data_IF_266665999594
#
_entry.id   IF_266665999594
#
_cell.length_a   1.000
_cell.length_b   1.000
_cell.length_c   1.000
_cell.angle_alpha   90.00
_cell.angle_beta   90.00
_cell.angle_gamma   90.00
#
_symmetry.space_group_name_H-M   'P 1'
#
loop_
_entity.id
_entity.type
_entity.pdbx_description
1 polymer ?
#
# COMPACT_ATOMS: atom_id res chain seq x y z
N UNK A 1 29.57 -53.58 -157.32
CA UNK A 1 30.66 -53.19 -158.19
C UNK A 1 30.92 -51.79 -158.92
N UNK A 2 31.79 -50.84 -158.31
CA UNK A 2 32.71 -49.77 -158.77
C UNK A 2 31.71 -48.43 -158.95
N UNK A 3 32.16 -47.56 -158.75
CA UNK A 3 33.19 -46.87 -158.11
C UNK A 3 33.14 -45.16 -158.53
N UNK A 4 33.69 -44.03 -157.54
CA UNK A 4 34.50 -43.23 -157.97
C UNK A 4 33.69 -42.46 -158.64
N UNK A 5 33.50 -40.77 -158.69
CA UNK A 5 34.55 -39.83 -158.78
C UNK A 5 33.88 -38.55 -158.47
N UNK A 6 34.54 -37.37 -157.66
CA UNK A 6 34.79 -36.33 -157.79
C UNK A 6 34.30 -35.45 -159.35
N UNK A 7 33.85 -34.40 -159.03
CA UNK A 7 34.26 -32.85 -159.71
C UNK A 7 33.37 -32.12 -159.99
N UNK A 8 33.67 -31.04 -158.98
CA UNK A 8 34.31 -29.20 -159.14
C UNK A 8 33.62 -28.67 -160.60
N UNK A 9 33.17 -27.62 -160.06
CA UNK A 9 34.09 -26.42 -161.19
C UNK A 9 32.21 -25.06 -161.11
N UNK A 10 33.11 -24.08 -160.58
CA UNK A 10 32.98 -22.67 -160.48
C UNK A 10 33.36 -21.78 -161.75
N UNK A 11 32.07 -21.07 -161.97
CA UNK A 11 31.98 -19.81 -162.63
C UNK A 11 30.64 -19.15 -163.02
N UNK A 12 30.20 -18.03 -162.57
CA UNK A 12 29.97 -16.46 -163.03
C UNK A 12 28.85 -16.55 -163.75
N UNK A 13 28.05 -15.28 -163.04
CA UNK A 13 26.96 -14.29 -163.38
C UNK A 13 26.55 -14.09 -164.73
N UNK A 14 25.33 -13.83 -164.90
CA UNK A 14 25.16 -12.61 -166.17
C UNK A 14 23.61 -12.40 -165.36
N UNK A 15 23.32 -10.53 -165.24
CA UNK A 15 21.97 -9.84 -166.05
C UNK A 15 21.73 -9.63 -166.79
N UNK A 16 20.17 -9.31 -166.96
CA UNK A 16 19.43 -8.63 -167.73
C UNK A 16 18.60 -8.91 -169.13
N UNK A 17 17.49 -8.44 -169.34
CA UNK A 17 16.57 -8.53 -170.74
C UNK A 17 15.48 -9.34 -170.56
N UNK A 18 14.64 -9.27 -170.06
CA UNK A 18 13.53 -8.27 -170.28
C UNK A 18 12.51 -8.84 -171.95
N UNK A 19 11.41 -9.48 -171.76
CA UNK A 19 10.06 -8.41 -171.80
C UNK A 19 9.02 -9.47 -171.80
N UNK A 20 7.61 -8.66 -170.79
CA UNK A 20 6.27 -8.48 -171.45
C UNK A 20 5.76 -10.37 -171.82
N UNK A 21 5.30 -10.68 -170.87
CA UNK A 21 4.07 -12.15 -170.87
C UNK A 21 2.76 -11.75 -169.75
N UNK A 22 3.42 -11.27 -168.27
CA UNK A 22 2.27 -11.41 -167.35
C UNK A 22 2.15 -10.50 -166.48
N UNK A 23 0.96 -9.79 -167.23
CA UNK A 23 0.04 -8.62 -166.75
C UNK A 23 -1.34 -8.97 -167.55
N UNK A 24 -2.18 -9.69 -166.28
CA UNK A 24 -3.33 -9.98 -166.45
C UNK A 24 -3.89 -10.78 -165.90
N UNK A 25 -3.66 -10.86 -164.65
CA UNK A 25 -4.13 -12.33 -163.92
C UNK A 25 -3.60 -11.52 -162.30
N UNK A 26 -3.64 -10.58 -161.60
CA UNK A 26 -3.50 -9.89 -160.39
C UNK A 26 -5.04 -8.90 -160.08
N UNK A 27 -6.33 -9.09 -160.40
CA UNK A 27 -6.91 -8.32 -159.37
C UNK A 27 -8.17 -9.60 -158.90
N UNK A 28 -7.62 -10.82 -158.60
CA UNK A 28 -9.01 -11.74 -157.77
C UNK A 28 -8.38 -13.00 -156.80
N UNK A 29 -7.64 -13.02 -155.64
CA UNK A 29 -7.44 -13.52 -154.91
C UNK A 29 -6.28 -13.35 -152.95
N UNK A 30 -6.36 -11.53 -153.56
CA UNK A 30 -5.70 -10.76 -152.29
C UNK A 30 -7.04 -11.46 -150.89
N UNK A 31 -8.57 -11.48 -151.15
CA UNK A 31 -8.99 -11.34 -149.77
C UNK A 31 -8.96 -12.69 -149.00
N UNK A 32 -8.17 -13.82 -149.55
CA UNK A 32 -8.42 -14.77 -148.63
C UNK A 32 -7.55 -14.93 -147.45
N UNK A 33 -6.20 -14.09 -147.71
CA UNK A 33 -4.90 -14.48 -146.97
C UNK A 33 -5.20 -13.41 -145.83
N UNK A 34 -5.33 -12.41 -146.41
CA UNK A 34 -4.89 -11.26 -145.21
C UNK A 34 -6.62 -11.46 -144.20
N UNK A 35 -7.54 -12.08 -144.76
CA UNK A 35 -8.68 -13.09 -143.80
C UNK A 35 -7.88 -13.78 -142.68
N UNK A 36 -7.31 -14.38 -143.32
CA UNK A 36 -6.49 -15.45 -142.06
C UNK A 36 -5.63 -15.50 -141.69
N UNK A 37 -4.95 -14.68 -142.13
CA UNK A 37 -3.61 -14.01 -141.19
C UNK A 37 -4.22 -13.10 -140.07
N UNK A 38 -5.19 -12.10 -140.65
CA UNK A 38 -6.29 -11.18 -139.21
C UNK A 38 -7.08 -11.96 -138.37
N UNK A 39 -7.44 -13.17 -139.02
CA UNK A 39 -8.04 -14.30 -138.04
C UNK A 39 -6.37 -14.68 -137.07
N UNK A 40 -5.62 -15.35 -137.20
CA UNK A 40 -4.62 -16.21 -136.65
C UNK A 40 -4.26 -14.91 -135.67
N UNK A 41 -3.84 -13.40 -136.14
CA UNK A 41 -3.82 -12.51 -135.27
C UNK A 41 -4.40 -12.43 -134.38
N UNK A 42 -5.45 -12.49 -134.80
CA UNK A 42 -6.88 -12.20 -133.45
C UNK A 42 -7.06 -13.67 -132.53
N UNK A 43 -6.66 -14.84 -133.41
CA UNK A 43 -6.90 -16.08 -131.95
C UNK A 43 -5.29 -16.43 -131.54
N UNK A 44 -4.47 -15.62 -131.56
CA UNK A 44 -3.26 -15.07 -131.41
C UNK A 44 -3.59 -14.04 -130.36
N UNK A 45 -3.89 -12.91 -130.30
CA UNK A 45 -4.18 -12.07 -129.61
C UNK A 45 -5.21 -12.72 -128.12
N UNK A 46 -6.03 -13.21 -128.67
CA UNK A 46 -7.24 -13.99 -128.11
C UNK A 46 -6.50 -14.93 -127.21
N UNK A 47 -5.36 -15.64 -127.72
CA UNK A 47 -4.87 -16.67 -127.01
C UNK A 47 -3.40 -16.15 -125.50
N UNK A 48 -3.70 -14.92 -126.17
CA UNK A 48 -2.53 -14.11 -125.53
C UNK A 48 -3.01 -13.75 -124.02
N UNK A 49 -4.67 -12.75 -124.16
CA UNK A 49 -5.39 -12.39 -123.46
C UNK A 49 -5.71 -12.97 -122.53
N UNK A 50 -5.99 -14.34 -123.35
CA UNK A 50 -6.30 -15.34 -122.15
C UNK A 50 -5.21 -16.17 -121.04
N UNK A 51 -4.03 -16.09 -122.21
CA UNK A 51 -2.97 -16.59 -121.34
C UNK A 51 -2.42 -15.64 -120.18
N UNK A 52 -2.71 -13.93 -120.49
CA UNK A 52 -2.77 -13.10 -119.46
C UNK A 52 -3.52 -13.02 -118.40
N UNK A 53 -4.52 -13.29 -118.96
CA UNK A 53 -6.26 -13.51 -117.71
C UNK A 53 -5.58 -14.40 -116.96
N UNK A 54 -5.24 -15.69 -117.39
CA UNK A 54 -4.73 -16.61 -116.60
C UNK A 54 -3.72 -16.72 -115.87
N UNK A 55 -2.66 -15.98 -116.05
CA UNK A 55 -1.83 -15.81 -115.39
C UNK A 55 -1.93 -14.52 -114.21
N UNK A 56 -2.62 -13.58 -114.67
CA UNK A 56 -3.20 -12.35 -113.64
C UNK A 56 -4.10 -13.54 -112.07
N UNK A 57 -4.79 -13.99 -112.95
CA UNK A 57 -6.13 -14.64 -112.38
C UNK A 57 -4.72 -15.63 -111.14
N UNK A 58 -3.71 -16.30 -112.19
CA UNK A 58 -2.63 -17.19 -111.01
C UNK A 58 -1.99 -16.65 -110.28
N UNK A 59 -1.53 -15.35 -110.34
CA UNK A 59 -1.13 -14.30 -109.70
C UNK A 59 -1.52 -13.92 -108.45
N UNK A 60 -3.08 -13.79 -108.17
CA UNK A 60 -4.13 -13.23 -107.95
C UNK A 60 -4.33 -14.34 -106.57
N UNK A 61 -4.39 -15.64 -107.29
CA UNK A 61 -4.48 -17.07 -106.41
C UNK A 61 -3.30 -16.93 -105.31
N UNK A 62 -2.11 -16.73 -106.17
CA UNK A 62 -0.62 -16.91 -105.27
C UNK A 62 -0.58 -15.59 -104.43
N UNK A 63 -1.11 -14.43 -104.71
CA UNK A 63 -1.00 -13.61 -103.79
C UNK A 63 -1.84 -13.89 -102.41
N UNK A 64 -3.36 -14.12 -102.70
CA UNK A 64 -4.28 -14.67 -101.89
C UNK A 64 -3.81 -15.85 -101.02
N UNK A 65 -3.24 -16.52 -101.16
CA UNK A 65 -2.28 -17.88 -100.63
C UNK A 65 -1.71 -17.10 -99.84
N UNK A 66 -0.57 -16.45 -100.09
CA UNK A 66 0.40 -15.76 -99.64
C UNK A 66 -0.02 -14.93 -98.64
N UNK A 67 -0.92 -14.51 -98.46
CA UNK A 67 -1.90 -12.82 -97.65
C UNK A 67 -2.79 -13.83 -96.45
N UNK A 68 -3.26 -15.56 -96.57
CA UNK A 68 -3.76 -16.17 -95.74
C UNK A 68 -2.93 -17.19 -95.03
N UNK A 69 -1.32 -17.63 -95.98
CA UNK A 69 -0.54 -17.86 -95.17
C UNK A 69 0.37 -17.13 -94.47
N UNK A 70 0.56 -15.86 -94.19
CA UNK A 70 0.63 -14.40 -93.78
C UNK A 70 -0.08 -14.57 -92.44
N UNK A 71 -1.58 -14.44 -92.48
CA UNK A 71 -2.25 -14.31 -91.55
C UNK A 71 -2.31 -15.51 -90.65
N UNK A 72 -2.40 -17.05 -90.87
CA UNK A 72 -2.15 -17.78 -90.72
C UNK A 72 -0.62 -18.09 -89.39
N UNK A 73 -0.14 -17.15 -90.24
CA UNK A 73 1.60 -17.79 -89.16
C UNK A 73 1.96 -16.54 -87.96
N UNK A 74 1.05 -15.14 -88.55
CA UNK A 74 0.70 -14.43 -87.38
C UNK A 74 0.13 -14.44 -86.26
N UNK A 75 -1.26 -14.67 -86.58
CA UNK A 75 -2.49 -15.85 -85.74
C UNK A 75 -1.40 -17.26 -84.59
N UNK A 76 -0.64 -17.89 -85.54
CA UNK A 76 0.05 -18.83 -84.52
C UNK A 76 1.03 -18.23 -84.02
N UNK A 77 1.67 -17.38 -83.95
CA UNK A 77 2.72 -16.40 -83.24
C UNK A 77 1.69 -15.77 -82.29
N UNK A 78 0.66 -15.22 -82.43
CA UNK A 78 0.00 -14.55 -81.41
C UNK A 78 -0.53 -15.43 -80.26
N UNK A 79 -0.55 -16.75 -80.93
CA UNK A 79 -1.73 -17.36 -79.99
C UNK A 79 -0.02 -18.56 -79.35
N UNK A 80 0.88 -18.19 -79.97
CA UNK A 80 1.61 -18.77 -79.38
C UNK A 80 2.45 -17.68 -77.72
N UNK A 81 2.81 -16.30 -78.26
CA UNK A 81 2.82 -15.63 -77.16
C UNK A 81 2.11 -14.74 -76.47
N UNK A 82 0.64 -15.83 -76.65
CA UNK A 82 -0.87 -15.24 -75.39
C UNK A 82 -0.78 -16.61 -74.82
N UNK A 83 -0.49 -17.95 -74.89
CA UNK A 83 -0.16 -19.27 -74.18
C UNK A 83 1.26 -18.74 -73.39
N UNK A 84 2.10 -18.09 -74.08
CA UNK A 84 3.41 -17.78 -73.03
C UNK A 84 3.34 -16.85 -71.86
N UNK A 85 2.50 -16.02 -72.42
CA UNK A 85 2.56 -14.99 -71.42
C UNK A 85 1.28 -14.88 -69.95
N UNK A 86 0.57 -16.09 -70.19
CA UNK A 86 -0.19 -16.90 -69.28
C UNK A 86 0.36 -17.83 -68.52
N UNK A 87 1.56 -18.69 -69.28
CA UNK A 87 2.61 -19.20 -68.70
C UNK A 87 3.61 -18.18 -67.76
N UNK A 88 3.59 -17.17 -67.68
CA UNK A 88 4.83 -16.80 -67.40
C UNK A 88 4.06 -16.10 -66.05
N UNK A 89 2.46 -15.21 -66.18
CA UNK A 89 1.58 -15.05 -65.47
C UNK A 89 1.18 -15.76 -64.29
N UNK A 90 1.00 -17.33 -65.05
CA UNK A 90 0.83 -18.29 -63.72
C UNK A 90 2.02 -19.09 -62.78
N UNK A 91 3.42 -18.81 -63.02
CA UNK A 91 4.46 -18.92 -62.57
C UNK A 91 4.81 -17.55 -61.95
N UNK A 92 4.41 -16.34 -62.11
CA UNK A 92 4.63 -15.26 -61.53
C UNK A 92 3.80 -15.14 -59.81
N UNK A 93 2.49 -15.46 -60.06
CA UNK A 93 1.68 -15.55 -58.93
C UNK A 93 1.58 -17.11 -58.23
N UNK A 94 2.19 -18.20 -58.74
CA UNK A 94 2.86 -19.25 -57.95
C UNK A 94 3.76 -18.59 -56.70
N UNK A 95 5.16 -18.08 -57.97
CA UNK A 95 6.13 -17.60 -57.02
C UNK A 95 6.02 -16.24 -55.94
N UNK A 96 4.92 -15.41 -56.37
CA UNK A 96 4.34 -14.53 -55.46
C UNK A 96 3.60 -15.10 -54.18
N UNK A 97 2.96 -15.78 -54.69
CA UNK A 97 2.40 -16.74 -53.34
C UNK A 97 3.27 -17.20 -52.83
N UNK A 98 3.92 -18.06 -52.70
CA UNK A 98 4.78 -18.35 -51.93
C UNK A 98 5.96 -17.57 -51.45
N UNK A 99 6.49 -16.29 -51.71
CA UNK A 99 7.13 -15.10 -51.58
C UNK A 99 5.73 -14.65 -49.96
N UNK A 100 4.90 -14.41 -50.47
CA UNK A 100 3.80 -14.24 -49.35
C UNK A 100 3.70 -15.15 -48.26
N UNK A 101 3.49 -16.40 -48.50
CA UNK A 101 3.44 -17.38 -47.45
C UNK A 101 4.87 -17.16 -46.89
N UNK A 102 5.68 -17.06 -46.98
CA UNK A 102 6.93 -17.02 -46.40
C UNK A 102 7.08 -15.92 -45.68
N UNK A 103 6.90 -14.44 -45.98
CA UNK A 103 6.81 -13.41 -45.22
C UNK A 103 5.48 -13.30 -44.92
N UNK A 104 4.83 -14.09 -44.89
CA UNK A 104 3.60 -14.43 -43.12
C UNK A 104 4.11 -14.97 -42.46
N UNK A 105 4.35 -16.05 -42.63
CA UNK A 105 5.11 -16.76 -41.79
C UNK A 105 6.32 -16.38 -40.52
N UNK A 106 6.86 -15.51 -41.29
CA UNK A 106 7.87 -14.96 -40.82
C UNK A 106 7.61 -13.83 -39.45
N UNK A 107 6.92 -12.70 -40.20
CA UNK A 107 5.42 -11.83 -39.55
C UNK A 107 4.98 -12.87 -38.26
N UNK A 108 4.48 -13.88 -38.42
CA UNK A 108 4.20 -14.77 -37.57
C UNK A 108 4.89 -15.09 -36.35
N UNK A 109 6.03 -15.60 -36.67
CA UNK A 109 6.96 -15.96 -35.93
C UNK A 109 7.95 -15.01 -34.95
N UNK A 110 7.47 -13.84 -35.65
CA UNK A 110 8.42 -12.19 -34.92
C UNK A 110 7.36 -12.13 -34.07
N UNK A 111 6.08 -11.71 -34.45
CA UNK A 111 4.70 -11.52 -33.64
C UNK A 111 4.54 -12.24 -32.00
N UNK A 112 4.95 -13.93 -32.41
CA UNK A 112 5.09 -15.13 -31.35
C UNK A 112 6.31 -14.24 -30.45
N UNK A 113 7.25 -14.16 -30.98
CA UNK A 113 8.80 -13.77 -30.20
C UNK A 113 8.66 -12.85 -29.15
N UNK A 114 8.00 -11.73 -29.95
CA UNK A 114 7.29 -10.20 -29.29
C UNK A 114 6.16 -10.72 -28.46
N UNK A 115 5.06 -11.38 -28.73
CA UNK A 115 4.52 -11.44 -27.29
C UNK A 115 4.77 -12.31 -26.44
N UNK A 116 5.96 -13.18 -26.26
CA UNK A 116 6.71 -14.33 -25.59
C UNK A 116 7.32 -13.33 -24.72
N UNK A 117 8.07 -12.19 -25.47
CA UNK A 117 9.04 -11.27 -24.54
C UNK A 117 8.31 -10.10 -23.45
N UNK A 118 7.08 -10.11 -24.12
CA UNK A 118 6.25 -9.34 -23.49
C UNK A 118 5.27 -10.19 -22.27
N UNK A 119 5.01 -11.18 -22.58
CA UNK A 119 4.68 -11.92 -21.32
C UNK A 119 6.00 -12.30 -20.28
N UNK A 120 7.21 -12.55 -20.41
CA UNK A 120 8.11 -12.61 -19.77
C UNK A 120 8.48 -11.65 -19.14
N UNK A 121 8.35 -10.38 -19.47
CA UNK A 121 8.54 -8.90 -19.12
C UNK A 121 7.42 -8.96 -17.73
N UNK A 122 6.29 -8.81 -18.11
CA UNK A 122 4.86 -8.73 -17.39
C UNK A 122 4.63 -9.67 -16.26
N UNK A 123 5.27 -10.84 -16.83
CA UNK A 123 5.40 -11.61 -15.41
C UNK A 123 6.48 -11.58 -14.45
N UNK A 124 7.72 -11.02 -14.86
CA UNK A 124 8.64 -10.43 -13.62
C UNK A 124 8.50 -8.96 -13.20
N UNK A 125 7.56 -8.05 -14.03
CA UNK A 125 7.26 -7.25 -13.06
C UNK A 125 5.82 -7.61 -12.42
N UNK A 126 4.89 -8.67 -12.46
CA UNK A 126 4.41 -8.93 -11.28
C UNK A 126 4.79 -10.00 -10.57
N UNK A 127 6.00 -10.11 -10.53
CA UNK A 127 6.78 -10.98 -9.61
C UNK A 127 7.37 -9.91 -8.50
N UNK A 128 7.98 -8.50 -9.43
CA UNK A 128 8.72 -7.50 -8.52
C UNK A 128 7.54 -6.96 -7.76
N UNK A 129 6.32 -6.42 -8.15
CA UNK A 129 5.36 -5.62 -7.11
C UNK A 129 4.66 -6.56 -5.92
N UNK A 130 4.66 -8.30 -6.57
CA UNK A 130 4.36 -9.44 -5.22
C UNK A 130 5.23 -8.64 -4.02
N UNK A 131 6.34 -8.67 -4.75
CA UNK A 131 7.78 -8.71 -3.49
C UNK A 131 7.66 -7.14 -2.86
N UNK A 132 7.70 -6.51 -3.28
CA UNK A 132 7.25 -5.19 -2.62
C UNK A 132 5.98 -5.29 -2.37
N UNK A 133 5.24 -5.37 -2.51
CA UNK A 133 3.92 -5.58 -1.79
C UNK A 133 4.01 -6.21 -0.37
N UNK A 134 4.42 -7.29 -0.35
CA UNK A 134 5.15 -8.53 0.90
C UNK A 134 5.99 -7.66 1.82
N UNK A 135 7.09 -6.55 1.11
CA UNK A 135 7.73 -5.89 1.79
C UNK A 135 7.03 -4.91 2.91
N UNK A 136 6.31 -4.22 2.20
CA UNK A 136 5.70 -2.93 2.67
C UNK A 136 4.29 -4.07 3.67
N UNK A 137 3.84 -4.72 3.14
CA UNK A 137 3.04 -5.45 4.15
C UNK A 137 3.64 -5.85 5.26
N UNK A 138 4.61 -6.36 5.27
CA UNK A 138 5.20 -6.57 6.57
C UNK A 138 6.13 -5.57 7.04
N UNK A 139 6.76 -4.49 6.81
CA UNK A 139 6.94 -2.87 7.54
C UNK A 139 5.36 -2.88 8.41
N UNK A 140 4.22 -2.58 7.62
CA UNK A 140 3.24 -2.34 8.30
C UNK A 140 2.58 -3.11 9.30
N UNK A 141 2.84 -4.50 8.92
CA UNK A 141 2.40 -5.51 10.56
C UNK A 141 3.75 -5.05 11.66
N UNK A 142 4.48 -5.15 11.13
CA UNK A 142 6.05 -4.68 11.91
C UNK A 142 5.48 -3.64 13.34
N UNK A 143 4.89 -2.59 12.39
CA UNK A 143 4.91 -1.20 12.92
C UNK A 143 3.28 -1.14 14.18
N UNK A 144 2.08 -2.17 13.37
CA UNK A 144 1.19 -2.34 13.90
C UNK A 144 1.24 -3.09 15.30
N UNK A 145 2.26 -4.24 15.33
CA UNK A 145 2.78 -5.00 16.21
C UNK A 145 3.10 -4.30 17.52
N UNK A 146 3.70 -3.77 16.58
CA UNK A 146 4.92 -2.83 17.75
C UNK A 146 4.11 -1.85 18.81
N UNK A 147 2.97 -1.19 18.05
CA UNK A 147 1.92 -0.23 18.63
C UNK A 147 1.02 -0.93 19.67
N UNK A 148 0.46 -2.41 19.46
CA UNK A 148 -0.08 -3.35 19.89
C UNK A 148 0.95 -3.69 21.36
N UNK A 149 1.80 -3.97 21.31
CA UNK A 149 2.91 -4.44 21.83
C UNK A 149 2.70 -3.38 23.39
N UNK A 150 3.11 -2.22 22.77
CA UNK A 150 3.08 -0.95 23.63
C UNK A 150 1.85 -0.71 24.59
N UNK A 151 0.65 -1.05 23.64
CA UNK A 151 -0.75 -0.53 24.21
C UNK A 151 -0.75 -1.92 25.15
N UNK A 152 -0.38 -2.71 24.87
CA UNK A 152 -0.49 -4.27 26.30
C UNK A 152 0.06 -3.48 27.21
N UNK A 153 1.80 -3.71 26.87
CA UNK A 153 2.57 -3.19 28.13
C UNK A 153 1.41 -2.05 28.86
N UNK A 154 1.69 -1.31 28.24
CA UNK A 154 0.58 0.57 28.97
C UNK A 154 -0.61 -0.29 29.77
N UNK A 155 -1.37 -0.87 29.34
CA UNK A 155 -2.69 -1.53 29.97
C UNK A 155 -1.95 -2.48 31.22
N UNK A 156 -1.31 -3.14 31.32
CA UNK A 156 -0.46 -4.44 32.03
C UNK A 156 0.06 -3.13 33.49
N UNK A 157 0.84 -2.43 33.13
CA UNK A 157 1.55 -1.51 34.28
C UNK A 157 0.46 -0.46 34.38
N UNK A 158 -0.36 -0.25 33.55
CA UNK A 158 -2.21 0.33 34.32
C UNK A 158 -2.66 -0.37 35.31
N UNK A 159 -3.17 -1.34 35.00
CA UNK A 159 -3.57 -2.50 35.74
C UNK A 159 -2.56 -2.69 37.30
N UNK A 160 -1.10 -3.33 37.12
CA UNK A 160 -0.73 -3.13 37.90
C UNK A 160 0.00 -2.11 39.02
N UNK A 161 -0.58 -0.91 38.51
CA UNK A 161 -0.38 0.33 39.33
C UNK A 161 -1.39 0.53 40.14
N UNK A 162 -2.57 0.28 39.94
CA UNK A 162 -3.96 0.35 40.34
C UNK A 162 -3.74 -0.84 41.41
N UNK A 163 -3.32 -1.77 41.27
CA UNK A 163 -3.41 -2.77 41.60
C UNK A 163 -2.50 -2.94 43.15
N UNK A 164 -1.60 -2.30 42.93
CA UNK A 164 -0.44 -1.22 44.33
C UNK A 164 -1.17 -0.64 44.71
N UNK A 165 -1.70 0.65 44.42
CA UNK A 165 -2.42 1.68 45.03
C UNK A 165 -3.39 1.00 46.03
N UNK A 166 -4.42 0.14 45.24
CA UNK A 166 -5.11 -0.45 46.38
C UNK A 166 -4.63 -0.80 47.55
N UNK A 167 -3.47 -2.23 47.42
CA UNK A 167 -2.85 -2.46 48.13
C UNK A 167 -2.13 -1.96 49.58
N UNK A 168 -1.42 -0.32 48.58
CA UNK A 168 -0.87 0.31 49.73
C UNK A 168 -2.03 0.65 50.25
N UNK A 169 -3.30 1.35 49.79
CA UNK A 169 -4.75 2.18 50.64
C UNK A 169 -4.75 1.06 51.92
N UNK A 170 -5.21 -0.28 51.52
CA UNK A 170 -5.26 -1.35 52.24
C UNK A 170 -4.12 -1.91 53.70
N UNK A 171 -2.94 -1.30 53.11
CA UNK A 171 -2.14 -1.44 53.90
C UNK A 171 -2.19 -0.05 54.62
N UNK A 172 -2.03 1.01 54.49
CA UNK A 172 -2.26 2.03 55.27
C UNK A 172 -3.76 2.21 56.61
N UNK A 173 -4.94 1.75 55.75
CA UNK A 173 -5.57 1.76 56.82
C UNK A 173 -5.54 0.58 58.18
N UNK A 174 -5.04 -1.03 57.64
CA UNK A 174 -4.25 -1.98 58.15
C UNK A 174 -3.26 -1.48 59.69
N UNK A 175 -2.58 -0.43 59.33
CA UNK A 175 -1.66 0.28 60.27
C UNK A 175 -2.21 1.15 60.97
N UNK A 176 -3.12 2.12 60.38
CA UNK A 176 -4.05 2.89 61.03
C UNK A 176 -4.72 1.85 62.02
N UNK A 177 -5.45 0.75 61.71
CA UNK A 177 -6.36 0.62 62.79
C UNK A 177 -5.36 -0.45 63.51
N UNK A 178 -4.44 -0.86 63.29
CA UNK A 178 -3.28 -1.23 64.40
C UNK A 178 -2.86 -0.61 65.65
N UNK A 179 -2.02 0.71 64.86
CA UNK A 179 -2.01 1.69 65.54
C UNK A 179 -3.27 2.50 66.75
N UNK A 180 -4.52 2.69 66.45
CA UNK A 180 -4.75 2.99 66.91
C UNK A 180 -5.57 2.08 68.09
N UNK A 181 -5.43 0.48 67.66
CA UNK A 181 -6.02 -0.28 68.68
C UNK A 181 -4.70 -0.13 69.96
N UNK A 182 -3.60 -0.10 69.37
CA UNK A 182 -2.49 0.13 70.40
C UNK A 182 -2.68 1.35 71.51
N UNK A 183 -2.46 2.25 70.69
CA UNK A 183 -3.34 3.39 71.41
C UNK A 183 -4.28 3.34 72.12
N UNK A 184 -5.50 3.05 72.16
CA UNK A 184 -6.19 2.60 73.08
C UNK A 184 -6.17 1.77 74.26
N UNK A 185 -5.17 0.40 74.30
CA UNK A 185 -4.85 0.11 74.78
C UNK A 185 -4.12 0.28 75.77
N UNK A 186 -2.86 1.47 75.42
CA UNK A 186 -2.21 2.57 76.13
C UNK A 186 -3.35 3.32 77.04
N UNK A 187 -3.86 3.82 76.23
CA UNK A 187 -4.96 5.06 76.99
C UNK A 187 -5.26 4.14 78.22
N UNK A 188 -6.37 3.13 78.27
CA UNK A 188 -7.01 2.36 78.59
C UNK A 188 -6.10 2.11 79.69
N UNK A 189 -4.64 1.29 80.12
CA UNK A 189 -3.43 1.08 80.84
C UNK A 189 -2.94 2.41 82.29
N UNK A 190 -3.24 3.22 81.25
CA UNK A 190 -2.71 4.61 81.48
C UNK A 190 -4.18 5.40 82.43
N UNK A 191 -5.36 5.21 81.88
CA UNK A 191 -6.58 5.60 82.31
C UNK A 191 -6.30 4.87 84.24
N UNK A 192 -6.02 3.33 84.14
CA UNK A 192 -6.06 2.28 84.83
C UNK A 192 -5.08 2.90 86.31
N UNK A 193 -3.49 3.05 85.55
CA UNK A 193 -3.21 3.88 86.63
C UNK A 193 -3.18 5.11 87.00
N UNK A 194 -3.64 6.16 86.26
CA UNK A 194 -4.17 7.23 87.01
C UNK A 194 -5.72 7.00 87.80
N UNK A 195 -6.55 6.13 87.79
CA UNK A 195 -7.31 6.00 88.65
C UNK A 195 -7.01 5.49 89.94
N UNK A 196 -6.14 4.88 89.83
CA UNK A 196 -5.15 4.06 91.03
C UNK A 196 -4.44 4.91 92.09
N UNK A 197 -3.58 5.98 91.27
CA UNK A 197 -2.96 7.69 91.83
C UNK A 197 -4.52 8.18 92.35
N UNK A 198 -4.91 8.71 91.54
CA UNK A 198 -6.01 9.04 92.21
C UNK A 198 -7.46 8.88 93.30
N UNK A 199 -7.31 7.47 93.93
CA UNK A 199 -7.82 6.73 94.40
C UNK A 199 -6.45 7.29 95.70
N UNK A 200 -5.64 6.61 95.55
CA UNK A 200 -4.42 6.52 96.65
C UNK A 200 -4.43 7.98 97.22
N UNK A 201 -4.45 9.04 96.34
CA UNK A 201 -4.50 10.77 96.99
C UNK A 201 -5.94 11.03 97.96
N UNK A 202 -7.30 10.51 97.14
CA UNK A 202 -8.03 10.73 97.76
C UNK A 202 -8.30 9.95 99.00
N UNK A 203 -8.08 8.44 99.35
CA UNK A 203 -7.28 8.03 100.70
C UNK A 203 -6.76 8.83 101.68
N UNK A 204 -5.68 9.54 100.88
CA UNK A 204 -4.77 10.26 101.94
C UNK A 204 -5.54 11.74 102.11
N UNK A 205 -5.91 12.18 101.22
CA UNK A 205 -6.76 13.34 101.54
C UNK A 205 -8.11 13.02 102.78
N UNK A 206 -8.93 11.88 102.62
CA UNK A 206 -9.82 11.46 103.87
C UNK A 206 -9.02 11.32 104.76
N UNK A 207 -7.80 10.92 104.90
CA UNK A 207 -7.40 10.46 106.30
C UNK A 207 -6.77 11.30 106.86
N UNK A 208 -6.58 12.51 106.18
CA UNK A 208 -6.05 14.38 106.78
C UNK A 208 -7.27 14.50 107.62
N UNK A 209 -8.48 14.72 106.18
CA UNK A 209 -9.78 15.00 107.04
C UNK A 209 -10.64 14.56 107.93
N UNK A 210 -10.06 13.18 108.28
CA UNK A 210 -10.57 12.91 109.59
C UNK A 210 -9.78 13.16 110.57
N UNK A 211 -8.28 13.38 110.57
CA UNK A 211 -7.51 13.54 111.55
C UNK A 211 -8.21 15.39 111.68
N UNK A 212 -8.17 16.16 110.64
CA UNK A 212 -8.52 17.27 110.70
C UNK A 212 -9.77 17.51 111.77
N UNK A 213 -10.66 16.87 111.50
CA UNK A 213 -11.81 17.00 112.06
C UNK A 213 -12.00 16.67 113.37
N UNK A 214 -10.85 15.28 113.92
CA UNK A 214 -10.37 15.13 115.33
C UNK A 214 -9.88 16.36 116.13
N UNK A 215 -9.06 17.02 115.12
CA UNK A 215 -8.33 17.94 115.95
C UNK A 215 -8.97 19.10 115.86
N UNK A 216 -10.23 19.63 115.56
CA UNK A 216 -10.88 20.78 114.90
C UNK A 216 -12.03 20.29 116.43
N UNK A 217 -12.31 18.74 116.41
CA UNK A 217 -13.24 19.04 117.69
C UNK A 217 -12.97 18.64 118.83
N UNK A 218 -11.58 18.53 119.50
CA UNK A 218 -10.64 18.19 120.40
C UNK A 218 -10.23 20.07 120.95
N UNK A 219 -9.93 20.62 120.09
CA UNK A 219 -9.79 22.27 119.87
C UNK A 219 -10.87 22.75 120.65
N UNK A 220 -12.16 22.36 119.35
CA UNK A 220 -13.61 22.73 120.29
C UNK A 220 -13.99 22.75 121.71
N UNK A 221 -13.53 21.58 122.33
CA UNK A 221 -13.27 20.77 123.33
C UNK A 221 -12.69 21.64 124.51
N UNK A 222 -11.16 21.51 124.37
CA UNK A 222 -10.39 22.67 124.62
C UNK A 222 -11.24 24.31 125.12
N UNK A 223 -11.91 24.55 123.81
CA UNK A 223 -12.20 26.02 124.05
C UNK A 223 -13.37 26.04 125.17
N UNK A 224 -13.88 25.14 124.88
CA UNK A 224 -15.49 25.31 125.60
C UNK A 224 -15.15 25.13 127.00
N UNK A 225 -13.90 24.17 127.90
CA UNK A 225 -13.38 23.62 129.15
C UNK A 225 -12.76 25.33 129.55
N UNK A 226 -11.65 25.84 128.65
CA UNK A 226 -11.09 26.98 128.86
C UNK A 226 -12.30 28.08 129.18
N UNK A 227 -13.51 28.35 128.47
CA UNK A 227 -14.64 29.01 128.63
C UNK A 227 -15.11 28.81 129.89
N UNK A 228 -15.36 27.55 130.33
CA UNK A 228 -16.09 27.28 131.61
C UNK A 228 -14.85 27.67 132.84
N UNK A 229 -13.61 27.26 132.65
CA UNK A 229 -13.23 27.72 133.86
C UNK A 229 -12.68 29.00 133.58
N UNK A 230 -12.72 30.06 132.87
CA UNK A 230 -12.83 31.56 133.10
C UNK A 230 -13.99 31.80 133.47
N UNK A 231 -15.35 31.03 133.27
CA UNK A 231 -16.77 31.37 134.00
C UNK A 231 -17.03 31.47 135.28
N UNK A 232 -16.18 29.95 135.81
CA UNK A 232 -16.14 29.73 137.04
C UNK A 232 -15.02 30.44 137.90
N UNK A 233 -14.19 30.62 137.19
CA UNK A 233 -12.99 31.78 137.58
C UNK A 233 -13.84 33.23 137.99
N UNK A 234 -14.52 33.69 137.03
CA UNK A 234 -15.76 34.83 137.30
C UNK A 234 -16.13 34.60 138.52
N UNK A 235 -17.03 33.61 139.09
CA UNK A 235 -17.64 33.25 139.88
C UNK A 235 -16.99 33.11 140.98
N UNK A 236 -15.77 32.83 141.57
CA UNK A 236 -14.90 32.51 142.43
C UNK A 236 -14.49 33.87 142.46
N UNK A 237 -14.23 34.79 142.08
CA UNK A 237 -14.15 36.04 141.87
C UNK A 237 -15.28 37.25 142.68
N UNK A 238 -16.70 37.02 141.91
CA UNK A 238 -17.74 37.34 142.44
C UNK A 238 -18.13 37.03 144.10
N UNK A 239 -17.30 35.84 144.41
CA UNK A 239 -17.51 35.34 145.74
C UNK A 239 -16.60 35.53 146.83
N UNK A 240 -15.53 35.59 146.37
CA UNK A 240 -14.49 36.28 147.28
C UNK A 240 -14.19 38.01 147.19
N UNK A 241 -15.11 38.60 146.73
CA UNK A 241 -14.96 40.04 146.17
C UNK A 241 -13.89 40.57 145.99
N UNK A 242 -13.25 39.96 145.10
CA UNK A 242 -11.82 40.04 144.24
C UNK A 242 -10.63 39.81 145.13
N UNK A 243 -10.78 39.33 146.34
CA UNK A 243 -9.22 39.68 147.31
C UNK A 243 -8.45 38.64 146.78
N UNK A 244 -8.72 37.46 146.15
CA UNK A 244 -8.23 36.52 146.22
C UNK A 244 -7.67 36.43 144.38
N UNK A 245 -6.80 36.54 144.17
CA UNK A 245 -6.15 36.11 142.54
C UNK A 245 -5.58 35.10 142.43
N UNK A 246 -6.15 34.38 141.46
CA UNK A 246 -4.55 32.90 141.18
C UNK A 246 -3.47 34.14 139.92
N UNK A 247 -2.61 34.36 139.96
CA UNK A 247 -1.96 34.31 139.20
C UNK A 247 -1.60 33.75 138.10
N UNK A 248 -1.92 32.35 138.36
CA UNK A 248 -2.12 31.93 136.98
C UNK A 248 -3.26 31.66 135.58
N UNK A 249 -4.39 32.25 136.04
CA UNK A 249 -4.95 32.79 134.90
C UNK A 249 -5.02 34.02 134.47
N UNK A 250 -4.30 34.66 135.11
CA UNK A 250 -3.92 36.28 134.45
C UNK A 250 -2.20 35.87 133.58
N UNK A 251 -1.94 34.95 133.96
CA UNK A 251 -0.49 34.95 133.00
C UNK A 251 -0.91 34.02 131.70
N UNK A 252 -2.43 33.26 131.81
CA UNK A 252 -3.07 32.38 130.58
C UNK A 252 -4.15 34.01 129.61
N UNK A 253 -4.61 34.53 130.05
CA UNK A 253 -4.85 35.62 129.54
C UNK A 253 -4.39 36.53 128.24
N UNK A 254 -2.98 36.57 129.64
CA UNK A 254 -1.77 37.38 128.58
C UNK A 254 -1.09 36.52 127.21
N UNK A 255 -1.00 35.15 127.21
CA UNK A 255 -0.38 34.31 126.39
C UNK A 255 -1.14 34.10 124.80
N UNK A 256 -2.52 33.76 125.88
CA UNK A 256 -3.64 33.50 124.80
C UNK A 256 -3.94 35.13 124.18
N UNK A 257 -4.05 36.14 124.12
CA UNK A 257 -3.76 37.18 123.45
C UNK A 257 -2.70 37.67 122.41
N UNK A 258 -1.36 36.98 123.25
CA UNK A 258 -0.40 37.21 122.56
C UNK A 258 0.13 36.14 121.30
N UNK A 259 -0.68 34.90 121.24
CA UNK A 259 -0.77 33.82 120.49
C UNK A 259 -2.08 33.81 119.23
N UNK A 260 -2.98 34.76 119.80
CA UNK A 260 -3.82 35.27 118.96
C UNK A 260 -3.26 36.50 117.95
N UNK A 261 -2.47 37.24 118.45
CA UNK A 261 -1.86 38.33 117.38
C UNK A 261 -1.00 37.87 116.22
N UNK A 262 -0.13 36.47 116.49
CA UNK A 262 0.97 36.10 115.60
C UNK A 262 0.09 35.33 113.90
N UNK A 263 0.54 35.77 113.20
CA UNK A 263 -0.06 35.29 111.94
C UNK A 263 -0.03 33.51 111.89
N UNK A 264 -0.68 33.21 111.23
CA UNK A 264 -0.78 31.28 111.14
C UNK A 264 0.28 30.44 110.66
N UNK A 265 0.88 31.31 109.66
CA UNK A 265 2.03 30.78 109.69
C UNK A 265 2.98 30.52 110.14
N UNK A 266 3.79 31.27 111.76
CA UNK A 266 4.53 31.25 111.65
C UNK A 266 4.82 30.40 113.42
N UNK A 267 3.83 29.83 113.58
CA UNK A 267 3.77 29.02 114.65
C UNK A 267 4.54 27.69 114.30
N UNK A 268 5.22 27.30 114.99
CA UNK A 268 6.26 26.15 114.74
C UNK A 268 5.64 25.31 116.53
N UNK A 269 6.02 23.62 116.53
CA UNK A 269 5.51 22.80 117.63
C UNK A 269 6.79 23.05 118.73
N UNK A 270 7.43 23.76 118.52
CA UNK A 270 8.51 24.45 119.14
C UNK A 270 8.18 25.48 120.03
N UNK A 271 7.16 26.59 119.78
CA UNK A 271 6.65 26.98 120.49
C UNK A 271 5.65 26.60 121.87
N UNK A 272 4.96 25.58 121.82
CA UNK A 272 4.01 24.68 122.31
C UNK A 272 5.30 23.88 123.34
N UNK A 273 6.57 23.72 122.59
CA UNK A 273 7.19 22.54 124.01
C UNK A 273 7.97 23.48 125.23
N UNK A 274 8.34 24.59 124.95
CA UNK A 274 8.16 25.43 126.05
C UNK A 274 7.21 26.33 127.34
N UNK A 275 6.53 25.18 126.93
CA UNK A 275 5.22 25.20 128.24
C UNK A 275 5.58 24.30 129.69
N UNK A 276 6.55 23.40 129.46
CA UNK A 276 7.00 22.97 130.89
C UNK A 276 7.25 23.59 131.95
#
# INVERSE_FOLDING_TARGET
MLNKTTLSTQRVQHNNVIDLGNRMLLVKDDDSKERQEKLLSHVLDEAEARHTRELRAALKRLRDQKDEEKKRAVERERNYYEKKAERIETQRNELEAERFRELTKKLEKEKQAALAEQWEYCERLKEEAIVEAKIELTKQLRKEFTVEKEEAIAEALKKQKEKLLTKEKENIEKTIKECEEKARKEAERVAKLHQKEIDRLNDRYNALERKYQIEYSHRHRVEEDFRCLQDDYKRFLDHTDGKFHSDYLMRLRYTGLRLANKRISDVTYEDVYQLK
#
